data_IF_305023280468
#
_entry.id   IF_305023280468
#
_cell.length_a   1.000
_cell.length_b   1.000
_cell.length_c   1.000
_cell.angle_alpha   90.00
_cell.angle_beta   90.00
_cell.angle_gamma   90.00
#
_symmetry.space_group_name_H-M   'P 1'
#
loop_
_entity.id
_entity.type
_entity.pdbx_description
1 polymer ?
#
# COMPACT_ATOMS: atom_id res chain seq x y z
N UNK A 1 -5.32 -18.96 -38.98
CA UNK A 1 -5.76 -18.22 -38.30
C UNK A 1 -5.52 -18.57 -36.98
N UNK A 2 -4.41 -18.33 -36.28
CA UNK A 2 -4.06 -18.64 -34.72
C UNK A 2 -4.39 -17.23 -34.11
N UNK A 3 -5.42 -18.00 -33.37
CA UNK A 3 -5.86 -17.46 -31.79
C UNK A 3 -4.59 -16.90 -30.68
N UNK A 4 -3.95 -15.97 -30.83
CA UNK A 4 -2.48 -15.74 -29.89
C UNK A 4 -3.39 -15.36 -28.18
N UNK A 5 -3.52 -16.57 -28.02
CA UNK A 5 -3.17 -16.76 -26.22
C UNK A 5 -2.82 -15.83 -25.89
N UNK A 6 -3.14 -14.13 -25.65
CA UNK A 6 -2.45 -13.67 -24.57
C UNK A 6 -2.49 -14.19 -23.03
N UNK A 7 -1.46 -15.21 -22.46
CA UNK A 7 -1.31 -15.99 -21.37
C UNK A 7 -1.94 -15.01 -20.40
N UNK A 8 -3.10 -15.20 -19.70
CA UNK A 8 -2.99 -14.44 -18.73
C UNK A 8 -2.57 -15.07 -17.57
N UNK A 9 -1.68 -14.16 -16.82
CA UNK A 9 -0.71 -14.88 -15.95
C UNK A 9 -2.00 -14.80 -14.76
N UNK A 10 -1.97 -15.92 -13.73
CA UNK A 10 -3.18 -15.74 -12.62
C UNK A 10 -2.66 -14.81 -11.92
N UNK A 11 -3.21 -13.96 -11.73
CA UNK A 11 -3.45 -12.13 -10.66
C UNK A 11 -3.40 -13.17 -9.06
N UNK A 12 -2.21 -13.54 -8.56
CA UNK A 12 -2.74 -14.48 -7.66
C UNK A 12 -2.51 -13.58 -6.28
N UNK A 13 -3.58 -13.83 -4.88
CA UNK A 13 -3.40 -13.43 -4.06
C UNK A 13 -2.94 -13.64 -2.58
N UNK A 14 -2.81 -12.90 -1.77
CA UNK A 14 -2.02 -13.64 -0.77
C UNK A 14 -3.39 -13.20 0.73
N UNK A 15 -3.50 -14.26 1.58
CA UNK A 15 -4.12 -13.63 2.70
C UNK A 15 -3.44 -13.12 4.02
N UNK A 16 -3.17 -11.87 4.42
CA UNK A 16 -2.64 -11.47 5.56
C UNK A 16 -3.47 -10.99 6.78
N UNK A 17 -2.73 -11.06 7.60
CA UNK A 17 -3.23 -10.55 8.83
C UNK A 17 -3.71 -9.22 8.56
N UNK A 18 -4.79 -8.74 8.90
CA UNK A 18 -5.03 -7.34 8.81
C UNK A 18 -4.38 -6.27 9.78
N UNK A 19 -3.66 -5.57 8.92
CA UNK A 19 -2.53 -5.01 9.83
C UNK A 19 -3.27 -3.60 11.11
N UNK A 20 -4.26 -3.12 10.29
CA UNK A 20 -5.11 -2.16 11.38
C UNK A 20 -5.29 -2.31 12.27
N UNK A 21 -6.13 -3.55 12.86
CA UNK A 21 -6.77 -4.42 14.17
C UNK A 21 -5.66 -5.16 14.43
N UNK A 22 -4.25 -5.53 13.90
CA UNK A 22 -3.93 -6.94 14.28
C UNK A 22 -4.43 -8.13 14.10
N UNK A 23 -5.40 -8.27 13.43
CA UNK A 23 -6.07 -9.29 13.47
C UNK A 23 -7.40 -9.45 14.46
N UNK A 24 -7.04 -8.50 15.10
CA UNK A 24 -8.59 -8.74 16.34
C UNK A 24 -9.73 -8.84 15.52
N UNK A 25 -9.82 -8.35 14.76
CA UNK A 25 -11.46 -7.95 14.04
C UNK A 25 -12.08 -6.80 14.38
N UNK A 26 -11.44 -6.31 15.21
CA UNK A 26 -12.62 -4.93 16.15
C UNK A 26 -11.75 -3.22 15.95
N UNK A 27 -12.61 -2.55 15.79
CA UNK A 27 -11.15 -1.08 15.54
C UNK A 27 -10.73 -1.17 16.88
N UNK A 28 -9.31 -0.67 16.20
CA UNK A 28 -8.34 -0.64 17.11
C UNK A 28 -8.26 0.65 18.24
N UNK A 29 -8.98 1.72 17.60
CA UNK A 29 -8.99 2.80 18.04
C UNK A 29 -10.34 3.00 19.12
N UNK A 30 -11.14 2.11 19.26
CA UNK A 30 -12.53 2.33 19.85
C UNK A 30 -13.21 3.74 19.62
N UNK A 31 -13.02 4.43 18.49
CA UNK A 31 -13.26 5.67 18.13
C UNK A 31 -14.61 5.22 17.79
N UNK A 32 -15.94 4.99 17.64
CA UNK A 32 -16.98 4.45 17.57
C UNK A 32 -17.82 3.62 18.47
N UNK A 33 -16.85 2.50 19.03
CA UNK A 33 -17.04 1.71 20.62
C UNK A 33 -16.44 1.18 20.57
N UNK A 34 -15.80 0.27 21.86
CA UNK A 34 -15.38 -0.85 21.74
C UNK A 34 -15.59 -2.51 21.33
N UNK A 35 -16.65 -1.88 20.55
CA UNK A 35 -17.37 -3.59 20.06
C UNK A 35 -17.35 -2.76 18.73
N UNK A 36 -17.04 -2.18 18.25
CA UNK A 36 -16.82 -1.13 17.27
C UNK A 36 -16.14 -2.78 15.61
N UNK A 37 -16.55 -3.55 14.98
CA UNK A 37 -15.90 -4.25 13.98
C UNK A 37 -14.85 -3.51 13.19
N UNK A 38 -13.77 -3.72 12.69
CA UNK A 38 -13.18 -3.65 12.16
C UNK A 38 -13.20 -2.90 10.41
N UNK A 39 -13.04 -1.86 10.36
CA UNK A 39 -13.52 -1.08 9.14
C UNK A 39 -12.97 -1.16 8.06
N UNK A 40 -11.90 -1.77 8.43
CA UNK A 40 -11.31 -2.37 6.74
C UNK A 40 -11.02 -3.46 6.53
N UNK A 41 -11.26 -5.06 7.66
CA UNK A 41 -11.48 -6.26 7.05
C UNK A 41 -12.53 -6.53 7.75
N UNK A 42 -14.09 -5.80 8.15
CA UNK A 42 -15.23 -6.02 8.48
C UNK A 42 -15.45 -7.20 9.65
N UNK A 43 -14.33 -7.45 10.47
CA UNK A 43 -15.03 -8.27 11.48
C UNK A 43 -13.55 -9.20 11.62
N UNK A 44 -12.89 -9.93 10.06
CA UNK A 44 -12.00 -11.47 10.12
C UNK A 44 -11.02 -11.24 10.07
N UNK A 45 -10.05 -9.98 10.96
CA UNK A 45 -9.00 -9.98 11.35
C UNK A 45 -7.98 -10.00 9.80
N UNK A 46 -8.42 -10.66 9.15
CA UNK A 46 -7.84 -11.21 7.73
C UNK A 46 -8.07 -9.74 6.31
N UNK A 47 -7.19 -9.60 5.53
CA UNK A 47 -7.32 -8.76 4.17
C UNK A 47 -6.68 -9.72 2.99
N UNK A 48 -6.73 -9.41 2.02
CA UNK A 48 -6.71 -10.16 0.73
C UNK A 48 -6.07 -9.00 0.34
N UNK A 49 -4.63 -9.28 -0.35
CA UNK A 49 -3.26 -8.10 -1.52
C UNK A 49 -3.00 -9.42 -2.42
N UNK A 50 -3.09 -8.89 -3.57
CA UNK A 50 -2.01 -9.30 -4.93
C UNK A 50 -0.70 -9.26 -4.25
N UNK A 51 -0.10 -10.76 -4.46
CA UNK A 51 1.27 -11.06 -4.11
C UNK A 51 1.96 -10.83 -5.45
N UNK A 52 3.44 -10.77 -4.99
CA UNK A 52 3.91 -10.61 -3.35
C UNK A 52 3.28 -8.88 -2.56
N UNK A 53 3.26 -9.53 -1.69
CA UNK A 53 2.83 -7.85 -1.11
C UNK A 53 4.03 -7.54 -0.17
N UNK A 54 4.11 -6.37 -0.05
CA UNK A 54 4.93 -5.56 1.01
C UNK A 54 4.33 -4.18 1.84
N UNK A 55 5.71 -4.08 2.74
CA UNK A 55 4.91 -3.24 3.80
C UNK A 55 4.56 -1.63 3.22
N UNK A 56 3.96 -1.46 3.32
CA UNK A 56 3.41 0.02 3.38
C UNK A 56 4.16 0.77 3.68
N UNK A 57 5.26 1.77 2.89
CA UNK A 57 6.49 2.79 3.33
C UNK A 57 5.69 4.08 4.30
N UNK A 58 4.21 4.64 3.53
CA UNK A 58 3.84 5.49 4.54
C UNK A 58 3.75 5.67 6.24
N UNK A 59 2.85 4.20 6.23
CA UNK A 59 2.18 3.86 7.67
C UNK A 59 3.10 2.86 8.18
N UNK A 60 4.37 2.26 7.41
CA UNK A 60 5.38 1.16 8.04
C UNK A 60 4.56 0.15 8.29
N UNK A 61 3.61 0.07 7.55
CA UNK A 61 3.10 -1.72 7.79
C UNK A 61 2.01 -1.76 8.91
N UNK A 62 1.54 -0.37 9.28
CA UNK A 62 0.72 -0.46 10.26
C UNK A 62 -0.88 -0.46 10.22
N UNK A 63 -1.20 -0.09 8.68
CA UNK A 63 -2.02 0.03 8.05
C UNK A 63 -2.89 1.10 8.51
N UNK A 64 -2.20 2.32 9.33
CA UNK A 64 -2.55 3.62 10.16
C UNK A 64 -1.95 4.74 10.08
N UNK A 65 -2.31 6.11 9.96
CA UNK A 65 -0.97 6.94 10.25
C UNK A 65 -1.90 7.81 11.15
N UNK A 66 -1.65 7.39 12.56
CA UNK A 66 -2.16 8.09 13.57
C UNK A 66 -3.22 7.64 13.72
N UNK A 67 -4.67 7.77 14.29
CA UNK A 67 -6.14 6.78 14.34
C UNK A 67 -6.74 6.64 13.10
N UNK A 68 -6.22 7.27 11.77
CA UNK A 68 -6.77 7.04 10.38
C UNK A 68 -6.62 5.84 9.89
N UNK A 69 -7.37 5.52 8.75
CA UNK A 69 -6.59 4.48 8.17
C UNK A 69 -6.01 4.86 6.81
N UNK A 70 -4.87 4.34 6.46
CA UNK A 70 -4.15 4.65 6.04
C UNK A 70 -4.09 4.85 4.26
N UNK A 71 -4.00 5.97 3.55
CA UNK A 71 -5.58 6.01 2.37
C UNK A 71 -4.25 5.19 1.64
N UNK A 72 -2.74 5.44 1.42
CA UNK A 72 -1.72 4.24 0.54
C UNK A 72 -1.84 3.22 0.71
N UNK A 73 -2.56 2.16 1.71
CA UNK A 73 -2.88 1.03 1.27
C UNK A 73 -4.20 0.73 1.80
N UNK A 74 -5.44 1.14 1.76
CA UNK A 74 -6.69 1.46 2.34
C UNK A 74 -6.53 0.66 4.00
N UNK A 75 -5.94 0.70 4.98
CA UNK A 75 -5.51 0.12 5.99
C UNK A 75 -5.10 -1.00 6.03
N UNK A 76 -4.69 -1.72 4.94
CA UNK A 76 -4.14 -3.22 4.64
C UNK A 76 -2.99 -3.47 6.07
N UNK A 77 -2.02 -2.09 5.72
CA UNK A 77 -0.65 -2.26 5.75
C UNK A 77 0.14 -2.52 4.99
N UNK A 78 -0.37 -3.33 3.74
CA UNK A 78 0.24 -3.60 2.72
C UNK A 78 0.07 -3.45 1.07
N UNK A 79 1.32 -3.15 0.58
CA UNK A 79 0.67 -3.06 -0.91
C UNK A 79 1.48 -3.77 -2.16
N UNK A 80 0.89 -3.83 -3.07
CA UNK A 80 1.49 -5.18 -3.69
C UNK A 80 2.57 -4.51 -4.61
N UNK A 81 3.79 -5.47 -4.10
CA UNK A 81 4.85 -5.39 -5.26
C UNK A 81 5.02 -4.94 -6.63
N UNK A 82 5.52 -4.39 -7.08
CA UNK A 82 5.45 -4.06 -8.69
C UNK A 82 6.82 -5.22 -9.12
N UNK A 83 6.17 -5.81 -10.65
CA UNK A 83 6.42 -7.03 -11.11
C UNK A 83 7.87 -6.10 -11.75
N UNK A 84 8.20 -4.89 -12.56
CA UNK A 84 8.85 -4.22 -12.84
C UNK A 84 9.83 -3.29 -12.03
N UNK A 85 11.19 -3.53 -12.45
CA UNK A 85 12.15 -2.76 -11.58
C UNK A 85 11.71 -1.73 -11.03
N UNK A 86 12.02 -1.18 -9.27
CA UNK A 86 11.47 -0.03 -8.99
C UNK A 86 12.75 0.66 -8.30
N UNK A 87 12.98 1.96 -8.17
CA UNK A 87 13.79 2.43 -7.20
C UNK A 87 13.01 3.53 -6.45
N UNK A 88 13.94 3.86 -5.54
CA UNK A 88 13.25 4.86 -4.50
C UNK A 88 13.14 5.68 -4.87
N UNK A 89 12.02 6.39 -4.51
CA UNK A 89 11.02 7.68 -4.40
C UNK A 89 12.33 8.77 -4.18
N UNK A 90 12.81 9.92 -5.56
CA UNK A 90 13.61 10.39 -5.36
C UNK A 90 13.53 11.73 -4.48
N UNK A 91 11.99 11.86 -3.89
CA UNK A 91 11.57 13.33 -3.36
C UNK A 91 11.30 13.08 -1.92
N UNK A 92 10.87 11.48 -1.24
CA UNK A 92 11.03 11.45 -0.12
C UNK A 92 11.92 10.11 0.65
N UNK A 93 12.75 9.71 -0.97
CA UNK A 93 13.61 8.91 -0.56
C UNK A 93 13.63 7.61 0.19
N UNK A 94 12.12 7.00 -0.39
CA UNK A 94 11.71 5.75 0.29
C UNK A 94 10.64 5.94 1.95
N UNK A 95 10.94 6.84 2.24
CA UNK A 95 9.83 6.88 3.40
C UNK A 95 8.06 6.56 2.46
N UNK A 96 7.76 7.32 1.80
CA UNK A 96 6.53 7.89 1.37
C UNK A 96 5.84 8.53 1.97
N UNK A 97 6.64 9.70 2.98
CA UNK A 97 5.83 10.60 3.45
C UNK A 97 6.70 12.07 2.80
N UNK A 98 5.32 12.43 2.91
CA UNK A 98 5.48 14.35 2.31
C UNK A 98 6.46 14.82 3.20
N UNK A 99 7.68 15.38 3.07
CA UNK A 99 8.87 16.43 3.57
C UNK A 99 8.15 17.29 4.35
N UNK A 100 6.67 18.21 4.07
CA UNK A 100 6.27 19.12 4.63
C UNK A 100 5.54 18.85 5.92
N UNK A 101 4.86 17.75 5.15
CA UNK A 101 3.88 16.88 6.59
C UNK A 101 3.67 15.67 6.28
N UNK A 102 4.38 15.42 7.44
CA UNK A 102 4.84 13.72 7.69
C UNK A 102 3.38 12.74 7.68
N UNK A 103 2.62 13.09 8.15
CA UNK A 103 1.41 12.50 8.46
C UNK A 103 0.32 12.64 7.15
N UNK A 104 1.02 12.87 5.71
CA UNK A 104 0.71 13.11 4.18
C UNK A 104 0.89 12.01 3.67
N UNK A 105 0.59 11.17 2.85
CA UNK A 105 1.49 10.42 1.63
C UNK A 105 2.50 11.13 0.70
N UNK A 106 3.45 11.25 0.30
CA UNK A 106 4.22 11.37 -0.65
C UNK A 106 3.71 11.63 -1.98
N UNK A 107 2.91 12.97 -2.96
CA UNK A 107 2.56 13.24 -3.80
C UNK A 107 3.34 12.07 -5.11
N UNK A 108 4.64 11.76 -4.79
CA UNK A 108 5.44 11.55 -6.00
C UNK A 108 5.14 10.05 -6.20
N UNK A 109 5.36 9.56 -4.98
CA UNK A 109 5.05 8.06 -4.85
C UNK A 109 3.69 7.38 -4.48
N UNK A 110 2.79 8.33 -4.23
CA UNK A 110 1.65 8.01 -3.24
C UNK A 110 1.79 7.47 -2.26
N UNK A 111 2.73 7.65 -1.41
CA UNK A 111 2.99 7.04 -0.09
C UNK A 111 4.11 5.65 -0.51
N UNK A 112 3.99 4.47 -1.43
CA UNK A 112 4.33 3.89 -1.96
C UNK A 112 6.15 3.74 -1.34
N UNK A 113 6.78 4.88 -1.55
CA UNK A 113 8.47 5.02 -1.57
C UNK A 113 9.43 4.66 -2.36
N UNK A 114 8.42 4.14 -3.75
CA UNK A 114 9.22 3.85 -4.59
C UNK A 114 8.52 3.91 -6.15
N UNK A 115 9.10 4.34 -7.32
CA UNK A 115 8.67 4.43 -8.34
C UNK A 115 9.22 3.45 -9.60
N UNK A 116 8.53 3.54 -10.68
CA UNK A 116 9.09 1.99 -11.39
C UNK A 116 10.11 2.92 -12.40
N UNK A 117 11.33 2.34 -12.75
CA UNK A 117 12.68 2.79 -13.11
C UNK A 117 12.25 2.99 -13.97
N UNK A 118 11.16 2.94 -15.32
CA UNK A 118 11.12 3.18 -16.67
C UNK A 118 10.50 4.78 -16.77
N UNK A 119 10.32 5.30 -15.80
CA UNK A 119 9.21 6.85 -15.63
C UNK A 119 10.47 7.76 -15.19
N UNK A 120 12.01 7.11 -15.07
CA UNK A 120 13.18 8.12 -14.66
C UNK A 120 13.67 8.68 -16.18
N UNK A 121 13.15 8.06 -17.26
CA UNK A 121 13.96 8.56 -18.29
C UNK A 121 12.86 9.94 -19.38
N UNK A 122 11.87 10.22 -18.85
CA UNK A 122 10.67 11.25 -19.55
C UNK A 122 11.09 12.25 -18.84
N UNK A 123 12.00 12.61 -17.83
CA UNK A 123 12.61 13.44 -17.24
C UNK A 123 13.66 14.37 -17.50
N UNK A 124 14.04 13.98 -18.58
CA UNK A 124 15.72 14.47 -19.06
C UNK A 124 15.40 15.29 -20.53
N UNK A 125 14.17 15.43 -21.03
CA UNK A 125 13.83 15.57 -22.16
C UNK A 125 13.20 17.01 -22.36
N UNK A 126 13.89 18.35 -21.36
CA UNK A 126 13.50 19.64 -21.22
C UNK A 126 15.22 20.09 -20.44
N UNK A 127 16.54 20.07 -21.22
CA UNK A 127 17.77 20.83 -21.29
C UNK A 127 17.84 21.25 -22.75
#
# INVERSE_FOLDING_TARGET
>A
MVRTDLSRDPVVFEELTCAFCSGRGRDPFDIMSSLSTCCVCGGSGKVLVKAPAVACAHCRGTGAVKTLTCTTCDGRGFVPQPLSPTVSCPLCKGSGDDASAPAMACLKCRGTGWMMEQFRKENRVHE
#
